data_IF_973426010384
#
_entry.id   IF_973426010384
#
_cell.length_a   1.000
_cell.length_b   1.000
_cell.length_c   1.000
_cell.angle_alpha   90.00
_cell.angle_beta   90.00
_cell.angle_gamma   90.00
#
_symmetry.space_group_name_H-M   'P 1'
#
loop_
_entity.id
_entity.type
_entity.pdbx_description
1 polymer ?
#
# COMPACT_ATOMS: atom_id res chain seq x y z
N UNK A 1 22.13 -9.83 -13.68
CA UNK A 1 20.58 -10.45 -13.40
C UNK A 1 20.73 -11.81 -13.84
N UNK A 2 21.00 -12.97 -12.74
CA UNK A 2 20.99 -14.21 -12.80
C UNK A 2 19.74 -14.24 -12.60
N UNK A 3 18.96 -15.48 -13.01
CA UNK A 3 17.66 -16.20 -12.74
C UNK A 3 17.06 -17.06 -12.54
N UNK A 4 16.22 -17.22 -11.65
CA UNK A 4 16.17 -18.25 -10.43
C UNK A 4 15.61 -19.47 -11.17
N UNK A 5 16.08 -19.35 -12.56
CA UNK A 5 15.37 -20.75 -13.65
C UNK A 5 16.22 -21.30 -14.24
N UNK A 6 16.75 -22.83 -14.36
CA UNK A 6 17.86 -22.93 -15.49
C UNK A 6 18.71 -24.00 -15.10
N UNK A 7 19.21 -23.99 -13.76
CA UNK A 7 20.27 -24.65 -12.70
C UNK A 7 20.03 -24.85 -11.48
N UNK A 8 19.77 -25.79 -10.61
CA UNK A 8 20.52 -27.38 -11.07
C UNK A 8 19.59 -28.24 -11.38
N UNK A 9 18.25 -27.85 -11.63
CA UNK A 9 16.85 -28.53 -12.42
C UNK A 9 16.48 -28.51 -13.87
N UNK A 10 16.33 -29.27 -14.29
CA UNK A 10 15.32 -28.84 -15.98
C UNK A 10 14.29 -28.26 -16.07
N UNK A 11 14.20 -26.40 -16.01
CA UNK A 11 13.77 -25.46 -15.88
C UNK A 11 12.05 -25.34 -16.18
N UNK A 12 11.73 -26.51 -17.04
CA UNK A 12 10.55 -26.63 -17.41
C UNK A 12 9.49 -27.69 -15.85
N UNK A 13 10.66 -28.32 -15.21
CA UNK A 13 9.99 -28.96 -14.30
C UNK A 13 10.10 -28.34 -13.13
N UNK A 14 10.86 -27.20 -13.13
CA UNK A 14 11.25 -25.99 -11.85
C UNK A 14 10.07 -25.06 -12.28
N UNK A 15 9.46 -24.69 -13.63
CA UNK A 15 8.30 -23.84 -13.96
C UNK A 15 7.00 -24.84 -13.25
N UNK A 16 6.80 -25.76 -13.92
CA UNK A 16 5.85 -26.49 -13.69
C UNK A 16 5.66 -26.87 -12.15
N UNK A 17 6.72 -27.55 -11.24
CA UNK A 17 6.01 -27.27 -9.71
C UNK A 17 5.93 -26.01 -9.18
N UNK A 18 6.43 -25.11 -9.55
CA UNK A 18 5.92 -23.80 -8.99
C UNK A 18 4.63 -23.33 -9.64
N UNK A 19 3.88 -23.75 -10.76
CA UNK A 19 2.73 -23.37 -11.46
C UNK A 19 2.01 -24.44 -11.31
N UNK A 20 1.57 -25.20 -10.37
CA UNK A 20 1.10 -26.56 -10.30
C UNK A 20 -0.57 -26.19 -10.88
N UNK A 21 -0.74 -25.58 -11.36
CA UNK A 21 -2.05 -25.70 -11.54
C UNK A 21 -1.93 -25.67 -13.42
N UNK A 22 -0.79 -25.78 -14.08
CA UNK A 22 -0.60 -25.90 -15.56
C UNK A 22 -0.30 -27.69 -15.51
N UNK A 23 -0.90 -27.97 -16.18
CA UNK A 23 -0.65 -29.25 -16.80
C UNK A 23 0.68 -29.42 -17.99
N UNK A 24 0.93 -28.32 -18.64
CA UNK A 24 1.43 -28.33 -19.94
C UNK A 24 3.09 -27.57 -19.85
N UNK A 25 3.85 -28.61 -20.03
CA UNK A 25 5.70 -28.05 -19.91
C UNK A 25 5.44 -27.39 -20.76
N UNK A 26 5.82 -26.03 -20.53
CA UNK A 26 6.04 -24.64 -21.22
C UNK A 26 7.65 -24.63 -21.86
N UNK A 27 8.17 -24.66 -23.15
CA UNK A 27 9.20 -24.27 -23.35
C UNK A 27 10.12 -22.72 -22.57
N UNK A 28 10.42 -23.09 -21.85
CA UNK A 28 11.33 -21.93 -20.82
C UNK A 28 11.88 -21.02 -22.13
N UNK A 29 12.21 -21.04 -22.79
CA UNK A 29 12.59 -19.89 -24.20
C UNK A 29 11.54 -19.01 -24.53
N UNK A 30 10.35 -19.39 -24.47
CA UNK A 30 9.17 -18.52 -24.64
C UNK A 30 8.73 -17.67 -23.36
N UNK A 31 8.76 -18.06 -22.37
CA UNK A 31 8.50 -17.48 -21.20
C UNK A 31 9.97 -16.68 -20.31
N UNK A 32 11.04 -16.92 -21.00
CA UNK A 32 12.50 -16.28 -20.60
C UNK A 32 12.36 -14.06 -20.70
N UNK A 33 11.52 -14.18 -21.50
CA UNK A 33 11.45 -13.04 -21.57
C UNK A 33 10.87 -12.08 -20.52
N UNK A 34 9.66 -12.74 -20.18
CA UNK A 34 8.45 -12.26 -19.18
C UNK A 34 8.95 -12.69 -17.76
N UNK A 35 9.99 -13.46 -17.60
CA UNK A 35 10.88 -13.85 -16.59
C UNK A 35 11.76 -13.13 -15.80
N UNK A 36 12.77 -12.20 -17.15
CA UNK A 36 13.67 -11.49 -16.98
C UNK A 36 12.75 -9.75 -16.81
N UNK A 37 11.87 -9.98 -17.29
CA UNK A 37 11.22 -8.35 -16.45
C UNK A 37 10.49 -8.54 -15.26
N UNK A 38 9.74 -9.33 -15.04
CA UNK A 38 9.38 -9.36 -13.54
C UNK A 38 10.42 -9.67 -12.72
N UNK A 39 11.68 -10.50 -12.84
CA UNK A 39 12.77 -10.53 -12.05
C UNK A 39 13.54 -8.96 -11.56
N UNK A 40 13.78 -7.85 -13.00
CA UNK A 40 13.77 -6.76 -12.38
C UNK A 40 12.94 -6.28 -11.27
N UNK A 41 11.51 -5.87 -12.07
CA UNK A 41 10.53 -5.48 -10.60
C UNK A 41 10.38 -6.51 -9.75
N UNK A 42 11.26 -7.40 -9.36
CA UNK A 42 11.31 -8.04 -8.22
C UNK A 42 12.64 -7.13 -7.25
N UNK A 43 13.00 -7.28 -7.94
CA UNK A 43 14.79 -6.59 -7.25
C UNK A 43 14.63 -5.19 -6.69
N UNK A 44 13.41 -4.60 -7.47
CA UNK A 44 13.34 -3.28 -7.23
C UNK A 44 12.13 -3.05 -6.04
N UNK A 45 11.91 -4.07 -5.84
CA UNK A 45 10.51 -4.38 -5.12
C UNK A 45 11.26 -4.91 -3.42
N UNK A 46 12.34 -5.46 -3.40
CA UNK A 46 13.00 -6.51 -2.54
C UNK A 46 13.94 -6.33 -2.20
N UNK A 47 14.73 -5.04 -3.27
CA UNK A 47 16.40 -5.03 -3.08
C UNK A 47 17.13 -5.55 -3.39
N UNK A 48 18.42 -5.46 -4.21
CA UNK A 48 19.37 -6.34 -4.31
C UNK A 48 19.96 -7.40 -3.71
N UNK A 49 20.56 -7.08 -2.35
CA UNK A 49 21.30 -8.04 -1.82
C UNK A 49 20.14 -8.53 -1.38
N UNK A 50 19.03 -8.67 -0.97
CA UNK A 50 18.21 -10.20 -0.62
C UNK A 50 17.98 -10.96 -2.30
N UNK A 51 18.02 -10.34 -3.46
CA UNK A 51 17.97 -11.24 -4.43
C UNK A 51 18.75 -12.20 -4.42
N UNK A 52 20.55 -11.37 -4.62
CA UNK A 52 21.59 -12.00 -4.42
C UNK A 52 21.73 -13.07 -3.28
N UNK A 53 21.40 -13.47 -2.08
CA UNK A 53 20.89 -14.01 -1.32
C UNK A 53 19.97 -15.28 -1.70
N UNK A 54 18.79 -15.23 -2.41
CA UNK A 54 18.23 -16.09 -2.85
C UNK A 54 19.41 -16.74 -3.74
N UNK A 55 20.00 -15.91 -4.78
CA UNK A 55 20.12 -16.42 -6.00
C UNK A 55 21.65 -17.75 -5.29
N UNK A 56 22.16 -17.39 -4.03
CA UNK A 56 23.36 -17.79 -3.95
C UNK A 56 22.30 -19.08 -2.93
N UNK A 57 21.24 -18.95 -2.48
CA UNK A 57 20.41 -20.29 -2.39
C UNK A 57 20.24 -21.55 -3.49
N UNK A 58 20.12 -20.63 -4.48
CA UNK A 58 20.04 -21.54 -5.59
C UNK A 58 20.91 -21.84 -6.77
N UNK A 59 22.10 -21.46 -6.44
CA UNK A 59 23.29 -21.86 -7.00
C UNK A 59 23.71 -22.84 -6.51
N UNK A 60 23.95 -23.18 -5.40
CA UNK A 60 23.74 -24.34 -3.95
C UNK A 60 23.87 -25.57 -4.94
N UNK A 61 25.18 -26.34 -4.99
CA UNK A 61 25.10 -27.72 -5.77
C UNK A 61 23.99 -28.88 -5.40
N UNK A 62 23.94 -28.66 -3.84
CA UNK A 62 22.38 -29.39 -2.87
C UNK A 62 21.70 -28.58 -2.74
N UNK A 63 20.48 -28.97 -3.54
CA UNK A 63 18.90 -28.57 -3.10
C UNK A 63 19.17 -28.18 -1.39
N UNK A 64 18.12 -27.36 -1.21
CA UNK A 64 17.86 -27.23 0.01
C UNK A 64 17.19 -27.99 1.32
N UNK A 65 17.63 -28.45 2.20
CA UNK A 65 16.57 -29.28 2.78
C UNK A 65 15.08 -28.91 2.76
N UNK A 66 14.31 -29.73 2.54
CA UNK A 66 12.69 -29.76 2.62
C UNK A 66 12.33 -29.18 3.43
N UNK A 67 11.83 -28.11 3.82
CA UNK A 67 11.06 -27.49 4.92
C UNK A 67 12.09 -26.55 5.47
N UNK A 68 13.74 -26.04 5.09
CA UNK A 68 14.56 -25.44 5.85
C UNK A 68 13.84 -24.02 5.65
N UNK A 69 14.58 -22.85 5.74
CA UNK A 69 14.31 -21.52 5.78
C UNK A 69 14.81 -21.45 4.65
N UNK A 70 15.92 -21.40 3.53
CA UNK A 70 16.55 -21.55 2.66
C UNK A 70 15.55 -21.77 1.42
N UNK A 71 14.68 -23.38 1.61
CA UNK A 71 13.88 -23.79 0.63
C UNK A 71 12.61 -23.05 0.51
N UNK A 72 12.23 -22.84 1.72
CA UNK A 72 10.98 -21.82 1.88
C UNK A 72 10.79 -20.50 1.07
N UNK A 73 11.92 -20.06 1.45
CA UNK A 73 12.36 -18.23 0.93
C UNK A 73 12.59 -18.54 -0.99
N UNK A 74 13.14 -19.12 -0.63
CA UNK A 74 13.51 -20.07 -2.70
C UNK A 74 12.08 -20.48 -3.09
N UNK A 75 10.76 -21.45 -2.78
CA UNK A 75 10.18 -21.44 -3.21
C UNK A 75 9.09 -20.58 -3.77
N UNK A 76 8.81 -19.59 -2.73
CA UNK A 76 7.89 -18.64 -2.15
C UNK A 76 8.71 -16.92 -3.32
N UNK A 77 9.81 -17.02 -3.97
CA UNK A 77 10.59 -16.00 -4.68
C UNK A 77 10.21 -16.96 -6.02
N UNK A 78 10.40 -17.98 -6.29
CA UNK A 78 9.83 -18.62 -7.73
C UNK A 78 8.82 -18.75 -8.01
N UNK A 79 7.67 -18.59 -7.00
CA UNK A 79 6.50 -18.42 -7.43
C UNK A 79 5.75 -17.31 -7.31
N UNK A 80 6.16 -16.38 -6.72
CA UNK A 80 6.00 -14.91 -7.20
C UNK A 80 6.81 -14.50 -8.29
N UNK A 81 7.88 -14.62 -8.75
CA UNK A 81 8.33 -14.34 -10.36
C UNK A 81 7.83 -15.13 -11.26
N UNK A 82 7.77 -16.55 -11.28
CA UNK A 82 6.99 -17.49 -12.15
C UNK A 82 5.37 -16.99 -12.51
N UNK A 83 4.82 -17.21 -11.58
CA UNK A 83 3.20 -16.23 -11.48
C UNK A 83 3.25 -15.03 -12.22
N UNK A 84 3.98 -13.83 -11.51
CA UNK A 84 3.86 -12.73 -12.55
C UNK A 84 4.14 -13.14 -13.67
N UNK A 85 5.65 -13.53 -14.19
CA UNK A 85 5.41 -13.42 -15.59
C UNK A 85 4.32 -14.53 -16.52
N UNK A 86 4.13 -15.57 -15.87
CA UNK A 86 2.40 -16.64 -16.35
C UNK A 86 1.65 -15.27 -17.19
N UNK A 87 1.66 -14.40 -15.93
CA UNK A 87 0.35 -13.23 -16.03
C UNK A 87 0.62 -12.74 -17.52
N UNK A 88 1.87 -12.43 -17.91
CA UNK A 88 2.23 -11.50 -18.67
C UNK A 88 2.28 -12.62 -20.04
N UNK A 89 2.68 -13.35 -19.68
CA UNK A 89 3.11 -14.28 -20.69
C UNK A 89 1.48 -15.04 -21.20
N UNK A 90 0.78 -15.26 -21.11
CA UNK A 90 -0.79 -15.80 -20.93
C UNK A 90 -1.67 -15.44 -21.99
N UNK A 91 -2.14 -13.85 -21.75
CA UNK A 91 -2.44 -12.99 -23.03
C UNK A 91 -1.69 -12.96 -24.13
N UNK A 92 -0.36 -12.88 -24.21
CA UNK A 92 -0.04 -13.08 -25.25
C UNK A 92 0.24 -14.11 -26.27
N UNK A 93 0.15 -15.57 -25.36
CA UNK A 93 -0.13 -16.67 -25.57
C UNK A 93 -1.41 -16.93 -26.47
N UNK A 94 -2.71 -16.41 -26.13
CA UNK A 94 -3.92 -16.72 -26.75
C UNK A 94 -3.98 -16.51 -28.15
N UNK A 95 -3.39 -15.96 -28.94
CA UNK A 95 -3.01 -15.49 -30.03
C UNK A 95 -1.53 -16.09 -30.88
N UNK A 96 -1.81 -17.28 -32.00
CA UNK A 96 -0.40 -17.08 -32.76
C UNK A 96 -0.27 -15.84 -33.50
N UNK A 97 1.38 -15.58 -33.15
CA UNK A 97 1.29 -14.51 -34.18
C UNK A 97 2.67 -14.93 -34.88
N UNK A 98 1.77 -15.49 -36.30
CA UNK A 98 2.69 -16.21 -37.28
C UNK A 98 3.29 -14.17 -38.52
N UNK A 99 4.12 -15.46 -39.64
CA UNK A 99 4.37 -14.20 -40.43
C UNK A 99 3.35 -13.92 -41.30
N UNK A 100 1.96 -14.61 -41.38
CA UNK A 100 0.47 -13.61 -41.68
C UNK A 100 0.08 -13.22 -40.94
N UNK A 101 0.41 -12.72 -39.90
CA UNK A 101 -0.43 -11.82 -38.56
C UNK A 101 -0.38 -12.74 -37.67
N UNK A 102 -2.42 -11.93 -37.30
CA UNK A 102 -2.29 -12.73 -35.53
C UNK A 102 -3.56 -13.63 -35.75
N UNK A 103 -3.36 -14.93 -35.54
CA UNK A 103 -4.75 -15.82 -35.53
C UNK A 103 -5.10 -16.54 -34.30
N UNK A 104 -6.30 -17.46 -34.61
CA UNK A 104 -6.48 -17.61 -33.21
C UNK A 104 -6.12 -19.33 -33.25
N UNK A 105 -5.34 -19.89 -32.08
CA UNK A 105 -4.82 -21.33 -31.67
C UNK A 105 -7.16 -22.08 -31.49
N UNK A 106 -6.97 -22.23 -32.68
CA UNK A 106 -8.06 -23.17 -32.85
C UNK A 106 -7.84 -24.73 -33.04
N UNK A 107 -8.39 -25.78 -32.54
CA UNK A 107 -8.05 -27.09 -32.92
C UNK A 107 -9.86 -28.40 -33.17
N UNK A 108 -9.55 -28.98 -33.58
CA UNK A 108 -10.31 -29.79 -34.02
C UNK A 108 -10.84 -30.22 -32.99
N UNK A 109 -10.10 -31.01 -32.04
CA UNK A 109 -10.27 -31.08 -30.52
C UNK A 109 -10.53 -31.04 -29.35
N UNK A 110 -10.02 -29.20 -29.42
CA UNK A 110 -10.25 -28.83 -28.21
C UNK A 110 -10.89 -27.07 -28.78
N UNK A 111 -12.10 -26.91 -27.63
CA UNK A 111 -12.92 -25.68 -28.05
C UNK A 111 -12.16 -24.56 -27.22
N UNK A 112 -12.29 -23.27 -28.07
CA UNK A 112 -12.04 -22.00 -27.79
C UNK A 112 -12.41 -21.23 -26.40
N UNK A 113 -11.95 -21.18 -25.25
CA UNK A 113 -12.41 -20.36 -23.98
C UNK A 113 -13.20 -18.77 -24.52
N UNK A 114 -14.48 -18.57 -24.29
CA UNK A 114 -15.08 -17.25 -24.43
C UNK A 114 -14.12 -16.16 -23.97
N UNK A 115 -14.53 -14.75 -24.70
CA UNK A 115 -13.89 -14.08 -23.08
C UNK A 115 -14.13 -13.76 -21.96
N UNK A 116 -15.26 -13.67 -21.56
CA UNK A 116 -15.34 -13.49 -20.09
C UNK A 116 -14.68 -15.04 -19.34
N UNK A 117 -14.53 -15.51 -19.66
CA UNK A 117 -13.29 -17.01 -18.88
C UNK A 117 -12.33 -16.43 -18.89
N UNK A 118 -11.51 -16.21 -20.49
CA UNK A 118 -10.13 -14.99 -20.39
C UNK A 118 -10.30 -14.00 -19.45
N UNK A 119 -10.97 -13.68 -19.59
CA UNK A 119 -11.08 -12.11 -18.17
C UNK A 119 -10.74 -12.70 -17.38
N UNK A 120 -12.13 -13.27 -16.76
CA UNK A 120 -11.76 -13.98 -15.27
C UNK A 120 -10.86 -15.03 -14.87
N UNK A 121 -9.79 -15.65 -15.73
CA UNK A 121 -8.38 -15.93 -15.51
C UNK A 121 -7.91 -14.91 -15.83
N UNK A 122 -7.84 -14.51 -16.07
CA UNK A 122 -6.45 -13.03 -15.74
C UNK A 122 -6.48 -12.61 -14.78
N UNK A 123 -7.61 -12.04 -14.42
CA UNK A 123 -8.29 -11.48 -13.19
C UNK A 123 -7.37 -12.51 -12.03
N UNK A 124 -8.00 -13.70 -11.78
CA UNK A 124 -7.57 -14.40 -10.94
C UNK A 124 -6.13 -14.96 -11.02
N UNK A 125 -4.91 -14.58 -12.55
CA UNK A 125 -3.97 -15.22 -12.66
C UNK A 125 -3.31 -13.37 -11.38
N UNK A 126 -3.84 -11.80 -11.58
CA UNK A 126 -2.93 -11.54 -11.23
C UNK A 126 -2.88 -11.61 -9.87
N UNK A 127 -4.66 -12.19 -9.49
CA UNK A 127 -4.54 -12.04 -7.84
C UNK A 127 -3.56 -12.89 -7.05
N UNK A 128 -3.37 -14.16 -8.01
CA UNK A 128 -2.31 -15.21 -7.18
C UNK A 128 -0.97 -14.51 -7.39
N UNK A 129 -0.47 -13.67 -8.42
CA UNK A 129 0.81 -13.14 -8.65
C UNK A 129 0.99 -12.45 -7.06
N UNK A 130 -0.32 -11.12 -7.29
CA UNK A 130 -0.30 -10.79 -5.79
C UNK A 130 -0.01 -11.43 -4.25
N UNK A 131 -0.74 -12.51 -4.47
CA UNK A 131 -0.97 -13.21 -3.52
C UNK A 131 0.73 -13.96 -3.18
N UNK A 132 1.53 -14.77 -4.38
CA UNK A 132 2.52 -15.12 -4.41
C UNK A 132 3.78 -14.19 -3.40
N UNK A 133 3.66 -13.10 -4.08
CA UNK A 133 4.23 -11.60 -3.32
C UNK A 133 4.33 -11.30 -2.09
N UNK A 134 2.88 -11.23 -1.73
CA UNK A 134 2.86 -10.71 -0.33
C UNK A 134 2.90 -11.81 1.01
N UNK A 135 3.06 -13.36 0.08
CA UNK A 135 3.78 -13.93 1.24
C UNK A 135 5.16 -14.43 1.35
N UNK A 136 5.84 -14.13 0.20
CA UNK A 136 7.22 -13.67 0.39
C UNK A 136 7.11 -12.70 1.18
N UNK A 137 6.99 -11.63 0.67
CA UNK A 137 6.93 -10.28 1.75
C UNK A 137 6.86 -10.51 3.42
N UNK A 138 5.54 -11.61 3.66
CA UNK A 138 5.54 -11.51 5.08
C UNK A 138 6.45 -12.75 5.79
N UNK A 139 7.24 -13.72 4.92
CA UNK A 139 8.38 -14.36 5.20
C UNK A 139 9.40 -13.55 5.66
N UNK A 140 9.58 -12.12 4.64
CA UNK A 140 10.99 -11.62 4.73
C UNK A 140 10.45 -11.03 6.03
N UNK A 141 9.52 -10.41 5.91
CA UNK A 141 9.46 -9.17 7.07
C UNK A 141 9.28 -10.56 8.93
N UNK A 142 9.27 -11.64 8.57
CA UNK A 142 9.48 -12.21 9.84
C UNK A 142 10.45 -12.48 10.27
N UNK A 143 11.86 -13.38 8.78
CA UNK A 143 12.66 -14.21 9.34
C UNK A 143 14.16 -13.51 8.72
N UNK A 144 14.12 -12.80 7.50
CA UNK A 144 14.94 -12.38 6.88
C UNK A 144 15.82 -11.12 7.31
N UNK A 145 17.26 -11.41 7.60
CA UNK A 145 17.79 -9.92 8.34
C UNK A 145 18.34 -9.04 7.28
N UNK A 146 18.80 -9.34 5.84
CA UNK A 146 19.08 -8.61 4.79
C UNK A 146 17.71 -7.83 4.65
N UNK A 147 16.91 -8.28 4.31
CA UNK A 147 15.75 -7.61 4.12
C UNK A 147 15.15 -6.56 4.88
N UNK A 148 15.42 -6.76 6.76
CA UNK A 148 15.40 -5.85 7.45
C UNK A 148 16.52 -4.65 7.43
N UNK A 149 17.32 -4.92 7.09
CA UNK A 149 18.78 -4.03 6.80
C UNK A 149 18.60 -3.16 5.42
N UNK A 150 17.53 -3.63 4.12
CA UNK A 150 17.17 -3.06 2.69
C UNK A 150 16.49 -1.26 2.95
N UNK A 151 16.97 -0.15 2.55
CA UNK A 151 16.49 0.72 2.02
C UNK A 151 15.15 0.75 1.98
N UNK A 152 14.48 0.53 1.81
CA UNK A 152 12.66 -0.22 1.31
C UNK A 152 12.23 -0.72 2.85
N UNK A 153 12.53 -1.69 3.45
CA UNK A 153 12.24 -2.12 4.74
C UNK A 153 12.54 -0.88 5.89
N UNK A 154 13.71 -0.14 5.90
CA UNK A 154 14.04 1.15 6.60
C UNK A 154 13.18 2.24 6.26
N UNK A 155 12.99 2.76 4.84
CA UNK A 155 12.04 3.23 4.93
C UNK A 155 11.00 3.39 4.99
N UNK A 156 10.09 2.68 5.05
CA UNK A 156 8.45 1.72 5.66
C UNK A 156 8.53 1.50 6.93
N UNK A 157 9.59 1.77 8.08
CA UNK A 157 10.39 1.67 9.19
C UNK A 157 9.85 2.94 9.78
N UNK A 158 10.54 4.31 8.90
CA UNK A 158 10.26 5.45 9.16
C UNK A 158 8.71 6.33 9.39
N UNK A 159 8.22 5.83 8.62
CA UNK A 159 6.56 5.78 8.60
C UNK A 159 5.60 5.98 10.12
N UNK A 160 4.82 6.36 10.31
CA UNK A 160 3.98 6.52 11.59
C UNK A 160 3.07 5.27 11.26
N UNK A 161 2.37 4.54 10.11
CA UNK A 161 2.16 3.67 10.03
C UNK A 161 3.21 2.51 9.32
N UNK A 162 4.07 1.74 10.35
CA UNK A 162 5.05 0.34 9.68
C UNK A 162 4.18 -0.57 9.36
N UNK A 163 3.83 -1.25 9.90
CA UNK A 163 2.70 -2.55 9.80
C UNK A 163 1.27 -2.79 9.17
N UNK A 164 1.09 -3.47 8.63
CA UNK A 164 0.00 -4.26 8.18
C UNK A 164 -1.32 -4.18 9.29
N UNK A 165 -1.01 -4.66 10.13
CA UNK A 165 -1.84 -4.98 11.61
C UNK A 165 -1.83 -3.36 12.02
N UNK A 166 -1.15 -2.37 11.86
CA UNK A 166 -1.50 -0.65 12.47
C UNK A 166 -1.97 -0.10 11.24
N UNK A 167 -2.12 -0.80 10.37
CA UNK A 167 -2.89 0.35 8.98
C UNK A 167 -4.33 -0.23 9.32
N UNK A 168 -4.37 -1.96 9.44
CA UNK A 168 -5.32 -2.91 9.31
C UNK A 168 -6.42 -2.19 10.69
N UNK A 169 -6.03 -1.27 11.58
CA UNK A 169 -7.12 -0.91 12.85
C UNK A 169 -7.53 0.38 11.98
N UNK A 170 -7.52 1.15 11.32
CA UNK A 170 -8.39 1.84 10.76
C UNK A 170 -9.07 1.58 9.49
N UNK A 171 -8.24 0.80 8.27
CA UNK A 171 -8.90 0.01 7.10
C UNK A 171 -8.40 -1.22 6.78
N UNK A 172 -8.82 -2.22 6.65
CA UNK A 172 -8.53 -3.34 6.44
C UNK A 172 -7.74 -3.81 4.15
N UNK A 173 -6.48 -3.96 4.67
CA UNK A 173 -5.71 -4.14 3.49
C UNK A 173 -4.95 -5.20 3.66
N UNK A 174 -4.97 -6.16 4.27
CA UNK A 174 -4.27 -7.77 4.57
C UNK A 174 -3.26 -7.87 3.53
N UNK A 175 -2.43 -6.74 2.44
CA UNK A 175 -1.68 -7.01 1.55
C UNK A 175 -0.47 -6.17 2.20
N UNK A 176 0.92 -6.68 2.23
CA UNK A 176 2.09 -5.91 2.49
C UNK A 176 2.52 -5.06 1.27
N UNK A 177 2.68 -5.63 0.25
CA UNK A 177 2.82 -5.82 -0.76
C UNK A 177 1.97 -3.85 -1.11
N UNK A 178 0.34 -3.98 -0.76
CA UNK A 178 -0.56 -2.49 -0.90
C UNK A 178 0.14 -2.00 0.06
N UNK A 179 0.67 -1.89 1.09
CA UNK A 179 1.33 -1.47 2.21
C UNK A 179 2.51 -0.51 1.49
N UNK A 180 3.59 -1.07 0.72
CA UNK A 180 4.47 -0.46 0.09
C UNK A 180 4.17 -0.25 -0.65
N UNK A 181 3.06 -0.41 -1.43
CA UNK A 181 2.96 0.78 -2.70
C UNK A 181 1.91 2.37 -2.51
N UNK A 182 1.55 2.15 -0.86
CA UNK A 182 1.19 3.15 -0.46
C UNK A 182 1.75 4.01 0.68
N UNK A 183 3.02 4.19 0.69
CA UNK A 183 4.04 4.64 0.96
C UNK A 183 4.49 6.37 0.53
N UNK A 184 4.59 6.25 -0.60
CA UNK A 184 4.55 8.15 -1.02
C UNK A 184 3.03 8.42 -0.11
N UNK A 185 2.13 7.89 -0.11
CA UNK A 185 0.93 8.60 0.03
C UNK A 185 0.84 8.55 1.56
N UNK A 186 1.60 7.77 2.66
CA UNK A 186 1.54 8.21 3.97
C UNK A 186 2.88 9.12 4.06
N UNK A 187 3.43 9.53 3.35
CA UNK A 187 4.78 10.23 3.42
C UNK A 187 4.24 11.51 3.36
N UNK A 188 2.95 11.83 1.86
CA UNK A 188 2.46 12.69 2.45
C UNK A 188 1.88 12.91 3.29
N UNK A 189 1.00 12.32 3.51
CA UNK A 189 0.00 12.56 4.84
C UNK A 189 0.62 12.77 6.46
N UNK A 190 2.12 12.23 6.73
CA UNK A 190 2.91 13.02 7.55
C UNK A 190 3.20 13.73 7.05
N UNK A 191 3.97 14.60 6.34
CA UNK A 191 4.39 15.91 6.13
C UNK A 191 3.10 16.68 6.42
N UNK A 192 1.97 16.86 6.10
CA UNK A 192 0.91 17.33 6.50
C UNK A 192 0.31 17.53 7.69
N UNK A 193 0.42 16.26 8.77
CA UNK A 193 0.13 16.42 9.93
C UNK A 193 1.45 17.11 10.75
N UNK A 194 2.91 17.16 10.21
CA UNK A 194 4.23 17.50 10.45
C UNK A 194 3.74 19.28 10.83
N UNK A 195 3.27 20.05 9.26
CA UNK A 195 2.55 20.86 8.95
C UNK A 195 1.52 21.89 10.22
N UNK A 196 0.99 20.64 10.69
CA UNK A 196 -0.08 21.16 11.67
C UNK A 196 0.16 20.97 13.24
N UNK A 197 1.36 20.14 13.05
CA UNK A 197 1.41 19.86 14.87
C UNK A 197 2.66 20.16 15.11
N UNK A 198 3.28 21.20 15.96
CA UNK A 198 4.56 21.32 16.87
C UNK A 198 5.88 20.20 16.29
N UNK A 199 6.57 20.83 15.67
CA UNK A 199 7.88 19.71 14.86
C UNK A 199 8.83 18.92 16.06
N UNK A 200 8.54 19.29 17.66
CA UNK A 200 9.11 19.09 18.36
C UNK A 200 8.55 17.83 19.31
N UNK A 201 7.10 17.93 19.31
CA UNK A 201 6.28 17.14 19.40
C UNK A 201 6.25 15.86 18.49
N UNK A 202 5.99 15.98 17.45
CA UNK A 202 6.22 15.62 16.23
C UNK A 202 7.28 14.53 16.53
N UNK A 203 8.26 15.00 16.39
CA UNK A 203 9.27 14.36 16.83
C UNK A 203 10.08 13.57 17.91
N UNK A 204 9.31 13.82 18.93
CA UNK A 204 9.52 13.04 20.44
C UNK A 204 8.42 11.91 20.06
N UNK A 205 7.04 12.22 19.54
CA UNK A 205 6.47 10.93 19.18
C UNK A 205 6.93 9.98 18.58
N UNK A 206 8.05 10.29 17.55
CA UNK A 206 8.15 8.90 16.60
C UNK A 206 9.28 8.30 17.86
N UNK A 207 10.37 9.38 17.78
CA UNK A 207 11.10 9.07 19.07
C UNK A 207 11.33 7.64 19.78
N UNK A 208 9.81 8.38 20.96
CA UNK A 208 9.73 7.16 21.88
C UNK A 208 9.29 6.04 21.02
N UNK A 209 8.35 6.23 19.68
CA UNK A 209 8.41 5.11 19.09
C UNK A 209 9.19 4.00 18.73
N UNK A 210 10.45 4.77 17.83
CA UNK A 210 11.21 3.34 17.86
C UNK A 210 12.18 3.39 18.70
N UNK A 211 11.96 3.13 20.02
CA UNK A 211 12.45 2.71 21.41
C UNK A 211 13.33 3.36 21.20
N UNK A 212 13.97 4.54 20.89
CA UNK A 212 15.21 5.52 21.36
C UNK A 212 14.98 5.95 22.01
N UNK A 213 14.25 6.28 23.06
CA UNK A 213 13.62 6.83 24.43
C UNK A 213 13.00 6.15 25.24
N UNK A 214 13.46 5.77 26.44
CA UNK A 214 13.05 4.17 27.43
C UNK A 214 11.96 4.92 28.48
N UNK A 215 11.45 5.80 27.92
CA UNK A 215 10.11 7.14 28.01
C UNK A 215 9.10 6.48 27.32
N UNK A 216 7.92 5.62 28.44
CA UNK A 216 6.28 5.63 28.27
C UNK A 216 5.72 6.79 27.47
N UNK A 217 4.73 6.00 26.10
CA UNK A 217 3.94 7.84 25.80
C UNK A 217 2.79 7.91 26.67
N UNK A 218 2.90 9.15 27.61
CA UNK A 218 1.85 9.75 28.29
C UNK A 218 0.46 9.06 26.99
N UNK A 219 -0.47 9.75 28.26
CA UNK A 219 -1.98 9.09 27.92
C UNK A 219 -2.85 9.90 26.59
N UNK A 220 -2.14 11.56 26.63
CA UNK A 220 -2.07 12.59 25.57
C UNK A 220 -1.50 12.03 24.12
N UNK A 221 -0.14 11.80 24.35
CA UNK A 221 0.70 11.40 23.35
C UNK A 221 0.27 10.10 22.57
N UNK A 222 -0.37 9.24 23.21
CA UNK A 222 -0.59 8.02 22.90
C UNK A 222 -2.47 8.15 21.63
N UNK A 223 -3.38 9.29 22.24
CA UNK A 223 -4.11 9.28 21.70
C UNK A 223 -4.29 10.27 20.27
N UNK A 224 -3.12 11.03 20.41
CA UNK A 224 -2.75 11.91 19.19
C UNK A 224 -1.69 10.57 18.09
N UNK A 225 -1.05 10.03 18.29
CA UNK A 225 -0.74 8.35 17.82
C UNK A 225 -1.62 8.05 17.23
N UNK A 226 -2.80 7.92 17.80
CA UNK A 226 -3.74 6.91 17.34
C UNK A 226 -4.56 7.51 16.38
N UNK A 227 -4.66 8.66 16.32
CA UNK A 227 -5.67 9.98 15.52
C UNK A 227 -4.69 10.31 14.20
N UNK A 228 -3.35 10.63 14.31
CA UNK A 228 -2.04 10.63 13.59
C UNK A 228 -2.75 9.42 12.56
N UNK A 229 -1.81 8.17 13.08
CA UNK A 229 -2.21 6.73 12.10
C UNK A 229 -3.37 7.05 11.36
N UNK A 230 -4.64 7.11 12.21
CA UNK A 230 -5.91 6.69 11.29
C UNK A 230 -5.91 7.71 10.32
N UNK A 231 -5.63 9.46 10.59
CA UNK A 231 -5.03 10.18 8.81
C UNK A 231 -4.59 9.99 8.20
N UNK A 232 -3.14 9.32 8.77
CA UNK A 232 -2.42 8.58 7.95
C UNK A 232 -3.48 7.75 6.74
N UNK A 233 -3.46 7.04 7.24
CA UNK A 233 -4.65 6.07 6.64
C UNK A 233 -5.51 6.23 5.71
N UNK A 234 -6.56 7.27 6.24
CA UNK A 234 -7.28 7.57 5.20
C UNK A 234 -7.00 8.59 4.03
N UNK A 235 -5.80 9.08 4.22
CA UNK A 235 -5.06 10.38 3.43
C UNK A 235 -4.21 9.62 2.82
N UNK A 236 -3.56 8.37 2.93
CA UNK A 236 -2.97 7.62 2.06
C UNK A 236 -3.67 6.98 1.10
N UNK A 237 -4.93 6.36 1.53
CA UNK A 237 -6.01 5.70 0.68
C UNK A 237 -6.66 6.85 -0.65
N UNK A 238 -6.97 8.18 0.19
CA UNK A 238 -7.37 9.35 -1.01
C UNK A 238 -6.11 9.33 -2.37
N UNK A 239 -5.18 8.97 -1.76
CA UNK A 239 -4.19 9.58 -2.72
C UNK A 239 -3.76 8.51 -3.43
N UNK A 240 -3.92 7.15 -2.94
CA UNK A 240 -3.79 5.77 -3.50
C UNK A 240 -4.61 5.42 -4.96
N UNK A 241 -6.24 5.49 -4.43
CA UNK A 241 -7.18 4.70 -5.09
C UNK A 241 -7.29 5.24 -6.62
N UNK A 242 -7.17 6.96 -6.66
CA UNK A 242 -6.89 7.09 -8.12
C UNK A 242 -5.49 6.86 -8.61
N UNK A 243 -4.81 6.99 -8.26
CA UNK A 243 -3.13 6.51 -8.76
C UNK A 243 -2.79 5.45 -8.94
N UNK A 244 -2.95 4.15 -8.23
CA UNK A 244 -3.10 2.96 -8.17
C UNK A 244 -3.74 2.08 -9.35
N UNK A 245 -5.13 2.67 -9.38
CA UNK A 245 -5.87 2.15 -10.58
C UNK A 245 -5.28 2.67 -11.88
N UNK A 246 -4.66 3.86 -11.78
CA UNK A 246 -3.91 3.94 -13.34
C UNK A 246 -2.61 3.27 -13.47
N UNK A 247 -1.99 2.52 -12.20
CA UNK A 247 -0.69 2.38 -12.49
C UNK A 247 -0.75 0.78 -12.36
N UNK A 248 -1.45 0.19 -12.08
CA UNK A 248 -1.91 -1.58 -12.21
C UNK A 248 -2.86 -1.62 -13.25
N UNK A 249 -3.27 -0.61 -13.70
CA UNK A 249 -3.68 -0.89 -15.52
C UNK A 249 -2.46 0.41 -16.46
N UNK A 250 -1.73 0.53 -17.09
CA UNK A 250 -1.23 1.08 -17.67
C UNK A 250 -1.71 0.80 -19.37
N UNK A 251 -2.55 0.07 -19.72
CA UNK A 251 -3.47 -0.01 -20.93
C UNK A 251 -4.55 1.30 -20.85
N UNK A 252 -4.18 2.88 -21.23
CA UNK A 252 -5.11 3.34 -22.20
C UNK A 252 -5.06 4.56 -20.62
N UNK A 253 -4.31 5.89 -20.99
CA UNK A 253 -5.48 7.44 -19.87
C UNK A 253 -6.38 7.28 -20.74
N UNK A 254 -6.92 6.76 -21.63
CA UNK A 254 -8.97 7.21 -22.05
C UNK A 254 -9.45 6.07 -22.42
N UNK A 255 -9.51 4.84 -21.86
CA UNK A 255 -10.83 4.02 -22.13
C UNK A 255 -11.67 3.94 -20.97
N UNK A 256 -13.17 4.31 -21.00
CA UNK A 256 -14.20 4.44 -20.19
C UNK A 256 -14.84 2.56 -19.86
N UNK A 257 -14.35 2.11 -18.97
CA UNK A 257 -15.83 1.14 -19.04
C UNK A 257 -15.52 -0.24 -20.02
N UNK A 258 -15.23 -1.35 -19.82
CA UNK A 258 -15.17 -2.58 -20.01
C UNK A 258 -16.85 -2.86 -19.31
N UNK A 259 -17.56 -2.82 -20.29
CA UNK A 259 -19.51 -3.20 -19.80
C UNK A 259 -18.85 -4.34 -20.31
N UNK A 260 -19.49 -5.48 -19.40
CA UNK A 260 -19.54 -7.08 -19.07
C UNK A 260 -20.74 -7.54 -20.59
N UNK A 261 -21.38 -6.61 -21.72
CA UNK A 261 -22.26 -6.81 -22.68
C UNK A 261 -21.55 -5.96 -24.13
N UNK A 262 -21.15 -6.90 -24.42
CA UNK A 262 -21.04 -6.18 -26.09
C UNK A 262 -21.81 -5.48 -27.02
N UNK A 263 -23.49 -5.60 -26.30
CA UNK A 263 -24.49 -4.70 -26.90
C UNK A 263 -24.81 -3.25 -26.02
N UNK A 264 -24.19 -3.07 -25.03
CA UNK A 264 -24.59 -1.51 -24.97
C UNK A 264 -23.37 -0.63 -24.28
N UNK A 265 -22.78 -0.29 -25.82
CA UNK A 265 -21.34 0.76 -25.93
C UNK A 265 -21.87 1.71 -25.75
N UNK A 266 -23.39 2.18 -25.44
CA UNK A 266 -23.70 3.70 -25.78
C UNK A 266 -24.07 4.33 -24.97
N UNK A 267 -24.33 3.84 -23.15
CA UNK A 267 -25.35 4.39 -22.10
C UNK A 267 -24.54 4.47 -21.01
N UNK A 268 -23.24 3.95 -20.08
CA UNK A 268 -22.60 3.61 -19.18
C UNK A 268 -22.46 5.12 -18.95
N UNK A 269 -22.77 6.02 -18.10
CA UNK A 269 -22.09 6.86 -17.24
C UNK A 269 -20.77 6.25 -16.66
N UNK A 270 -19.73 7.53 -17.16
CA UNK A 270 -18.57 7.37 -16.91
C UNK A 270 -18.50 6.56 -15.11
N UNK A 271 -18.12 5.40 -14.78
CA UNK A 271 -17.69 5.06 -13.74
C UNK A 271 -16.38 5.72 -12.65
N UNK A 272 -15.75 6.61 -13.99
CA UNK A 272 -14.84 7.47 -13.34
C UNK A 272 -14.98 8.45 -11.79
N UNK A 273 -16.68 8.74 -12.09
CA UNK A 273 -17.11 9.65 -10.65
C UNK A 273 -17.52 8.80 -9.27
N UNK A 274 -17.37 7.45 -9.34
CA UNK A 274 -17.42 6.97 -8.11
C UNK A 274 -15.87 6.19 -7.49
N UNK A 275 -15.12 6.02 -8.13
CA UNK A 275 -13.31 6.22 -7.59
C UNK A 275 -13.28 7.58 -7.24
N UNK A 276 -13.62 8.90 -7.83
CA UNK A 276 -13.20 9.88 -7.36
C UNK A 276 -13.67 10.48 -6.13
N UNK A 277 -15.33 9.96 -6.37
CA UNK A 277 -16.26 9.81 -4.85
C UNK A 277 -15.53 9.44 -3.59
N UNK A 278 -15.22 8.39 -4.11
CA UNK A 278 -14.67 7.45 -2.75
C UNK A 278 -13.31 8.09 -2.19
N UNK A 279 -12.56 8.68 -3.23
CA UNK A 279 -11.31 8.99 -3.23
C UNK A 279 -11.52 10.53 -2.22
N UNK A 280 -12.52 10.78 -2.26
CA UNK A 280 -12.86 12.34 -1.67
C UNK A 280 -13.48 12.11 -0.37
N UNK A 281 -14.24 11.12 0.23
CA UNK A 281 -14.64 10.67 1.23
C UNK A 281 -13.23 10.19 1.85
N UNK A 282 -12.93 9.23 1.81
CA UNK A 282 -11.56 9.30 2.30
C UNK A 282 -11.13 10.46 2.95
N UNK A 283 -10.46 11.38 1.61
CA UNK A 283 -10.28 12.67 2.12
C UNK A 283 -11.16 13.42 2.93
N UNK A 284 -12.04 13.45 3.33
CA UNK A 284 -13.22 14.22 3.99
C UNK A 284 -12.44 13.48 5.37
N UNK A 285 -12.91 12.18 5.49
CA UNK A 285 -12.32 11.63 6.73
C UNK A 285 -11.31 12.18 7.21
N UNK A 286 -9.95 12.42 6.37
CA UNK A 286 -8.90 12.54 7.01
C UNK A 286 -9.16 14.23 7.54
N UNK A 287 -9.21 14.88 6.63
CA UNK A 287 -9.60 16.05 6.87
C UNK A 287 -10.07 16.66 8.41
N UNK A 288 -11.20 15.45 8.71
CA UNK A 288 -12.03 15.58 9.99
C UNK A 288 -10.93 14.73 11.22
N UNK A 289 -10.16 14.16 10.85
CA UNK A 289 -9.40 13.57 12.04
C UNK A 289 -8.11 14.92 12.02
N UNK A 290 -7.90 15.59 10.67
CA UNK A 290 -6.47 16.71 11.20
C UNK A 290 -6.94 17.30 11.78
N UNK A 291 -8.26 18.30 11.84
CA UNK A 291 -8.70 18.93 12.85
C UNK A 291 -8.72 18.66 14.43
N UNK A 292 -9.34 17.61 14.93
CA UNK A 292 -9.08 16.78 15.61
C UNK A 292 -7.71 16.69 16.49
N UNK A 293 -6.63 16.58 15.83
CA UNK A 293 -5.61 16.20 16.17
C UNK A 293 -5.21 18.12 16.21
N UNK A 294 -4.81 18.94 15.41
CA UNK A 294 -4.88 20.29 15.89
C UNK A 294 -6.03 20.91 17.23
N UNK A 295 -6.93 20.72 17.60
CA UNK A 295 -7.66 21.02 18.70
C UNK A 295 -7.01 19.95 19.78
N UNK A 296 -6.36 19.38 20.04
CA UNK A 296 -5.72 18.13 21.10
C UNK A 296 -3.89 19.11 20.96
N UNK A 297 -3.41 19.47 19.51
CA UNK A 297 -2.14 19.86 19.87
C UNK A 297 -2.17 21.66 20.54
N UNK A 298 -3.07 22.77 20.41
CA UNK A 298 -3.63 23.67 20.98
C UNK A 298 -3.40 23.46 22.53
N UNK A 299 -2.25 23.88 23.28
CA UNK A 299 -2.68 24.50 24.22
C UNK A 299 -3.86 24.58 24.91
N UNK A 300 -4.46 23.96 26.11
CA UNK A 300 -5.52 24.31 26.78
C UNK A 300 -5.39 25.69 27.22
N UNK A 301 -5.68 26.89 26.83
CA UNK A 301 -5.74 27.84 27.39
C UNK A 301 -6.39 27.58 29.00
N UNK A 302 -5.82 28.18 30.33
CA UNK A 302 -5.74 27.20 31.27
C UNK A 302 -6.86 27.06 31.87
N UNK A 303 -6.61 25.99 32.95
CA UNK A 303 -7.97 25.71 33.61
C UNK A 303 -7.63 27.64 34.78
N UNK A 304 -8.96 28.38 34.12
CA UNK A 304 -9.05 29.55 34.78
C UNK A 304 -9.65 28.95 36.14
N UNK A 305 -8.16 29.09 37.21
CA UNK A 305 -8.81 29.13 38.34
C UNK A 305 -10.03 30.27 38.74
N UNK A 306 -10.89 29.98 38.59
CA UNK A 306 -12.46 30.65 39.33
C UNK A 306 -11.36 31.80 40.83
N UNK A 307 -11.36 32.45 40.80
CA UNK A 307 -10.80 33.31 41.64
C UNK A 307 -11.98 34.06 41.85
N UNK A 308 -13.21 34.01 43.10
CA UNK A 308 -13.83 34.50 43.27
C UNK A 308 -14.02 36.13 43.15
N UNK A 309 -14.89 36.47 42.27
CA UNK A 309 -14.91 37.88 42.34
C UNK A 309 -16.15 38.05 43.23
N UNK A 310 -15.33 38.53 43.99
CA UNK A 310 -15.09 39.57 45.35
C UNK A 310 -16.39 41.13 45.19
N UNK A 311 -17.46 40.48 45.34
CA UNK A 311 -18.69 41.01 45.87
C UNK A 311 -18.32 42.93 45.09
N UNK A 312 -19.08 42.94 43.76
CA UNK A 312 -18.64 44.75 43.22
C UNK A 312 -20.50 45.14 43.97
N UNK A 313 -19.97 45.60 45.10
CA UNK A 313 -20.84 46.49 46.32
C UNK A 313 -22.12 47.50 45.66
N UNK A 314 -23.05 46.65 45.46
CA UNK A 314 -24.07 47.96 44.52
C UNK A 314 -24.90 49.14 45.24
N UNK A 315 -23.85 48.86 46.33
CA UNK A 315 -24.34 50.47 47.12
C UNK A 315 -23.64 51.87 47.07
N UNK A 316 -22.83 51.86 46.26
CA UNK A 316 -21.71 53.28 45.85
C UNK A 316 -22.89 53.74 44.88
N UNK A 317 -23.82 53.63 44.29
CA UNK A 317 -24.07 54.21 42.90
C UNK A 317 -25.11 55.57 43.57
N UNK A 318 -25.78 55.62 44.69
CA UNK A 318 -26.42 56.49 45.25
C UNK A 318 -26.19 57.64 46.02
N UNK A 319 -25.62 58.86 45.60
CA UNK A 319 -24.96 59.62 46.32
C UNK A 319 -24.66 60.62 45.17
N UNK A 320 -25.72 61.22 44.39
CA UNK A 320 -25.74 62.68 43.47
C UNK A 320 -26.21 63.65 44.50
N UNK A 321 -25.65 63.96 45.02
CA UNK A 321 -25.87 65.08 46.23
C UNK A 321 -26.50 66.48 45.59
N UNK A 322 -27.37 66.59 45.96
CA UNK A 322 -28.00 67.89 45.80
C UNK A 322 -27.40 69.34 46.14
N UNK A 323 -26.64 69.46 45.63
CA UNK A 323 -25.79 70.72 45.75
C UNK A 323 -24.80 71.55 45.09
N UNK A 324 -25.24 72.07 43.66
CA UNK A 324 -24.57 73.00 43.06
C UNK A 324 -24.86 73.61 41.63
N UNK A 325 -25.15 74.87 41.95
CA UNK A 325 -26.10 75.50 41.12
C UNK A 325 -26.06 76.25 40.05
N UNK A 326 -26.87 76.48 38.96
CA UNK A 326 -27.05 77.79 38.19
C UNK A 326 -25.51 78.27 37.85
N UNK A 327 -25.47 78.15 36.17
CA UNK A 327 -25.51 79.72 35.50
C UNK A 327 -25.73 79.89 34.47
N UNK A 328 -27.01 80.04 34.22
CA UNK A 328 -27.22 80.31 32.48
C UNK A 328 -26.05 81.57 31.98
N UNK A 329 -25.98 81.20 30.37
CA UNK A 329 -25.98 81.83 29.22
C UNK A 329 -26.02 81.74 28.29
#
# INVERSE_FOLDING_TARGET
MKLLFGKPKAPETEIQDALSFIDAMFEFKKLKSDIRSVTSQFIETVGEDVYDEIVAIYEQNTPPEEGSDDAIVLELAKSAIITAAYRLFAPANDLQHGMNGRTMLSSEDNKTPFEHMLVADNDELERRAHRAMNDLLKWLDAKSATWKDSDQYKESHELLVRTVKEFNRSYIINSRLLLLKLQPGLRMAENEIKARIDPETFKAIKDKRSGVSNTSLSAKEKQLLALAQEACVYASLSWGIPRLQLTMFPEGVLQPVRGDRASIKGRAVPQFNEVAYVSQLFRKDADELLLRIEKLAEPQEGEEVVSERSDLDFNKLNDFNEDSGFVSA
#
